data_IF_167862589951
#
_entry.id   IF_167862589951
#
_cell.length_a   1.000
_cell.length_b   1.000
_cell.length_c   1.000
_cell.angle_alpha   90.00
_cell.angle_beta   90.00
_cell.angle_gamma   90.00
#
_symmetry.space_group_name_H-M   'P 1'
#
loop_
_entity.id
_entity.type
_entity.pdbx_description
1 polymer ?
#
# COMPACT_ATOMS: atom_id res chain seq x y z
N UNK A 1 -3.81 -20.50 29.81
CA UNK A 1 -4.28 -18.95 29.79
C UNK A 1 -3.37 -19.13 31.12
N UNK A 2 -2.40 -17.67 31.30
CA UNK A 2 -1.75 -17.53 32.71
C UNK A 2 -2.81 -16.91 34.01
N UNK A 3 -3.87 -16.48 33.48
CA UNK A 3 -4.94 -16.41 34.66
C UNK A 3 -4.24 -15.72 35.56
N UNK A 4 -4.53 -15.45 36.95
CA UNK A 4 -4.24 -14.75 37.88
C UNK A 4 -2.59 -14.65 38.30
N UNK A 5 -1.83 -15.55 37.29
CA UNK A 5 -0.74 -15.80 37.42
C UNK A 5 -0.33 -14.74 36.43
N UNK A 6 -0.89 -13.70 35.71
CA UNK A 6 -0.03 -13.20 34.57
C UNK A 6 0.56 -11.67 35.99
N UNK A 7 1.45 -11.60 35.12
CA UNK A 7 2.50 -10.40 35.57
C UNK A 7 1.01 -8.64 35.83
N UNK A 8 1.05 -8.09 36.96
CA UNK A 8 0.36 -7.02 36.83
C UNK A 8 1.25 -5.88 36.42
N UNK A 9 2.22 -5.77 35.81
CA UNK A 9 3.18 -5.14 35.28
C UNK A 9 3.58 -5.75 33.30
N UNK A 10 2.45 -6.72 32.98
CA UNK A 10 2.19 -6.89 32.10
C UNK A 10 3.15 -7.53 31.31
N UNK A 11 3.38 -7.78 29.96
CA UNK A 11 4.64 -7.97 29.09
C UNK A 11 5.78 -6.73 29.00
N UNK A 12 7.04 -7.55 28.63
CA UNK A 12 7.99 -6.52 28.82
C UNK A 12 8.22 -5.41 27.77
N UNK A 13 8.74 -4.15 27.48
CA UNK A 13 8.66 -3.12 26.61
C UNK A 13 8.81 -3.51 25.38
N UNK A 14 9.72 -4.64 25.35
CA UNK A 14 10.47 -5.32 23.59
C UNK A 14 9.10 -6.29 23.38
N UNK A 15 8.21 -6.57 24.14
CA UNK A 15 7.64 -8.24 23.88
C UNK A 15 7.35 -8.49 22.35
N UNK A 16 6.62 -7.65 21.77
CA UNK A 16 6.04 -7.48 20.34
C UNK A 16 6.97 -8.21 19.46
N UNK A 17 8.68 -6.90 19.59
CA UNK A 17 9.58 -7.44 18.69
C UNK A 17 10.51 -8.34 19.20
N UNK A 18 10.41 -8.84 20.07
CA UNK A 18 10.88 -10.13 20.71
C UNK A 18 10.19 -11.37 20.07
N UNK A 19 8.70 -11.09 19.80
CA UNK A 19 7.91 -12.43 19.09
C UNK A 19 7.79 -12.47 17.95
N UNK A 20 8.28 -11.00 17.33
CA UNK A 20 8.37 -11.57 15.46
C UNK A 20 9.95 -12.12 15.58
N UNK A 21 10.50 -11.35 16.06
CA UNK A 21 11.98 -12.22 16.08
C UNK A 21 12.27 -13.79 16.38
N UNK A 22 11.43 -13.75 17.19
CA UNK A 22 11.29 -15.84 17.75
C UNK A 22 11.18 -15.91 16.42
N UNK A 23 9.96 -15.50 15.74
CA UNK A 23 9.48 -16.40 14.80
C UNK A 23 9.03 -15.50 13.64
N UNK A 24 10.20 -15.19 13.30
CA UNK A 24 10.39 -14.47 12.03
C UNK A 24 10.38 -15.56 10.64
N UNK A 25 10.73 -16.45 10.72
CA UNK A 25 10.12 -17.65 9.65
C UNK A 25 8.81 -17.52 9.36
N UNK A 26 7.92 -17.09 10.18
CA UNK A 26 6.37 -16.93 9.99
C UNK A 26 5.59 -15.83 10.11
N UNK A 27 6.54 -14.84 10.73
CA UNK A 27 5.55 -13.38 11.21
C UNK A 27 7.04 -12.00 10.51
N UNK A 28 6.08 -11.24 10.15
CA UNK A 28 6.94 -9.83 9.33
C UNK A 28 6.12 -8.81 9.75
N UNK A 29 6.81 -7.87 10.01
CA UNK A 29 6.21 -6.78 10.42
C UNK A 29 6.21 -6.01 9.07
N UNK A 30 4.98 -4.76 8.56
CA UNK A 30 5.23 -3.90 7.23
C UNK A 30 4.34 -2.90 8.04
N UNK A 31 4.60 -1.90 6.80
CA UNK A 31 3.63 -0.62 7.29
C UNK A 31 2.45 -0.89 6.64
N UNK A 32 1.42 -0.54 7.57
CA UNK A 32 -0.11 -0.57 6.72
C UNK A 32 0.02 0.62 5.31
N UNK A 33 -0.99 0.30 4.51
CA UNK A 33 -0.86 0.79 3.31
C UNK A 33 -2.29 0.67 2.99
N UNK A 34 -3.38 1.28 3.71
CA UNK A 34 -4.63 1.27 3.47
C UNK A 34 -5.21 1.80 2.34
N UNK A 35 -4.37 3.03 2.34
CA UNK A 35 -5.03 3.37 0.86
C UNK A 35 -4.14 3.15 -0.23
N UNK A 36 -3.36 2.43 0.19
CA UNK A 36 -3.00 2.24 -1.23
C UNK A 36 -3.92 0.58 -1.76
N UNK A 37 -4.04 -0.57 -0.75
CA UNK A 37 -5.19 -1.37 -1.37
C UNK A 37 -6.57 -0.77 -1.70
N UNK A 38 -7.25 0.28 -1.16
CA UNK A 38 -8.64 0.51 -1.61
C UNK A 38 -8.12 1.02 -2.87
N UNK A 39 -7.14 2.10 -3.19
CA UNK A 39 -6.78 2.08 -4.53
C UNK A 39 -6.81 0.77 -5.49
N UNK A 40 -5.80 0.20 -4.96
CA UNK A 40 -6.08 -1.14 -6.39
C UNK A 40 -7.10 -2.08 -6.31
N UNK A 41 -8.23 -1.70 -5.09
CA UNK A 41 -9.58 -2.07 -5.09
C UNK A 41 -10.38 -1.01 -6.39
N UNK A 42 -10.15 -0.13 -6.49
CA UNK A 42 -10.92 0.92 -6.98
C UNK A 42 -10.81 0.71 -8.99
N UNK A 43 -9.93 -0.09 -9.28
CA UNK A 43 -9.27 -0.42 -10.20
C UNK A 43 -10.58 -1.11 -10.85
N UNK A 44 -10.75 -0.46 -11.95
CA UNK A 44 -11.91 -1.61 -12.70
C UNK A 44 -11.44 -1.83 -14.07
N UNK A 45 -11.37 -2.85 -14.38
CA UNK A 45 -10.83 -3.63 -15.63
C UNK A 45 -11.72 -3.28 -16.70
N UNK A 46 -13.25 -3.05 -17.03
CA UNK A 46 -13.57 -2.51 -18.22
C UNK A 46 -13.40 -0.94 -18.32
N UNK A 47 -13.12 0.19 -16.62
CA UNK A 47 -13.10 1.12 -16.97
C UNK A 47 -11.82 1.48 -17.88
N UNK A 48 -10.55 0.76 -17.46
CA UNK A 48 -9.45 0.48 -17.17
C UNK A 48 -8.98 0.17 -19.12
N UNK A 49 -9.78 -0.81 -19.83
CA UNK A 49 -9.56 -1.57 -21.08
C UNK A 49 -10.62 0.00 -22.18
N UNK A 50 -11.46 0.38 -21.37
CA UNK A 50 -11.86 1.46 -22.33
C UNK A 50 -10.96 2.68 -22.48
N UNK A 51 -10.17 3.27 -21.48
CA UNK A 51 -9.25 4.25 -21.34
C UNK A 51 -8.21 3.98 -22.23
N UNK A 52 -7.59 2.47 -21.95
CA UNK A 52 -6.56 2.39 -22.90
C UNK A 52 -6.92 2.13 -24.82
N UNK A 53 -8.09 1.70 -24.68
CA UNK A 53 -8.30 1.55 -25.81
C UNK A 53 -8.78 3.70 -26.41
N UNK A 54 -8.94 4.27 -25.68
CA UNK A 54 -9.48 5.42 -26.32
C UNK A 54 -7.67 6.25 -26.67
N UNK A 55 -7.01 6.00 -25.60
CA UNK A 55 -5.53 6.11 -25.41
C UNK A 55 -5.04 6.00 -26.88
N UNK A 56 -4.51 5.00 -27.22
CA UNK A 56 -4.28 4.20 -28.16
C UNK A 56 -4.75 4.61 -29.68
N UNK A 57 -5.98 4.76 -29.93
CA UNK A 57 -6.63 5.22 -30.87
C UNK A 57 -6.13 7.12 -30.84
N UNK A 58 -6.07 7.49 -30.11
CA UNK A 58 -6.04 9.09 -29.82
C UNK A 58 -4.36 9.14 -30.39
N UNK A 59 -3.41 8.46 -30.17
CA UNK A 59 -1.83 8.09 -30.40
C UNK A 59 -2.06 8.05 -32.00
N UNK A 60 -2.43 7.10 -32.29
CA UNK A 60 -3.00 6.38 -33.44
C UNK A 60 -2.83 7.70 -34.30
N UNK A 61 -4.16 8.19 -34.51
CA UNK A 61 -4.88 9.17 -34.82
C UNK A 61 -3.83 10.47 -34.66
N UNK A 62 -3.14 11.01 -34.03
CA UNK A 62 -2.56 12.12 -34.14
C UNK A 62 -1.45 11.89 -34.43
N UNK A 63 -0.70 10.77 -34.71
CA UNK A 63 0.65 10.37 -35.26
C UNK A 63 1.60 10.58 -34.08
N UNK A 64 1.38 10.61 -32.68
CA UNK A 64 2.56 11.45 -31.70
C UNK A 64 3.26 9.60 -31.36
N UNK A 65 4.69 10.44 -31.45
CA UNK A 65 5.57 9.83 -31.23
C UNK A 65 5.87 9.39 -29.93
N UNK A 66 6.55 7.95 -29.92
CA UNK A 66 6.63 7.72 -28.27
C UNK A 66 7.68 8.42 -27.75
N UNK A 67 8.44 9.11 -28.04
CA UNK A 67 9.53 10.07 -27.10
C UNK A 67 8.51 11.32 -26.81
N UNK A 68 7.63 11.41 -27.67
CA UNK A 68 6.35 12.71 -27.47
C UNK A 68 5.62 12.15 -26.00
N UNK A 69 5.43 11.05 -25.55
CA UNK A 69 4.45 10.83 -24.72
C UNK A 69 5.29 11.16 -23.09
N UNK A 70 4.60 12.08 -22.47
CA UNK A 70 5.01 12.32 -21.11
C UNK A 70 4.17 11.59 -20.18
N UNK A 71 4.52 11.52 -19.07
CA UNK A 71 4.05 10.32 -17.83
C UNK A 71 3.45 11.73 -17.11
N UNK A 72 3.25 12.98 -17.28
CA UNK A 72 3.12 14.03 -16.41
C UNK A 72 1.47 13.40 -15.39
N UNK A 73 1.55 13.14 -14.26
CA UNK A 73 0.23 13.22 -13.46
C UNK A 73 0.00 13.62 -12.41
N UNK A 74 -0.91 14.66 -11.54
CA UNK A 74 -0.84 15.09 -10.60
C UNK A 74 -0.20 14.23 -9.30
N UNK A 75 1.00 14.84 -8.71
CA UNK A 75 0.65 14.24 -7.15
C UNK A 75 0.32 14.79 -6.54
N UNK A 76 -0.99 13.83 -5.76
CA UNK A 76 -1.71 14.96 -4.61
C UNK A 76 -0.63 14.58 -3.21
N UNK A 77 -0.29 15.84 -3.19
CA UNK A 77 1.22 16.30 -1.58
C UNK A 77 0.08 16.58 -0.88
N UNK A 78 -0.49 15.82 0.62
CA UNK A 78 -1.35 16.54 1.29
C UNK A 78 -0.43 16.40 2.37
N UNK A 79 -0.44 17.25 3.07
CA UNK A 79 0.51 18.21 3.91
C UNK A 79 0.49 17.62 5.65
N UNK A 80 -0.89 16.87 5.64
CA UNK A 80 -0.66 15.84 6.74
C UNK A 80 -0.12 14.53 6.50
N UNK A 81 0.71 14.02 7.69
CA UNK A 81 0.99 12.74 7.60
C UNK A 81 0.47 11.72 6.92
N UNK A 82 0.00 10.85 6.18
CA UNK A 82 -1.17 9.81 5.64
C UNK A 82 -0.40 8.56 6.89
N UNK A 83 -0.86 8.62 8.50
CA UNK A 83 -0.49 7.30 9.54
C UNK A 83 -0.67 6.19 8.89
N UNK A 84 0.79 5.70 8.44
CA UNK A 84 1.13 4.46 8.87
C UNK A 84 1.45 4.06 9.81
N UNK A 85 1.02 2.43 10.24
CA UNK A 85 1.33 2.25 11.27
C UNK A 85 1.57 0.92 11.15
N UNK A 86 2.95 0.39 11.86
CA UNK A 86 3.66 -0.61 11.81
C UNK A 86 3.30 -2.19 12.35
N UNK A 87 2.41 -2.59 11.77
CA UNK A 87 1.78 -3.76 11.62
C UNK A 87 2.25 -5.55 11.32
N UNK A 88 1.81 -6.14 12.59
CA UNK A 88 2.29 -7.80 12.45
C UNK A 88 1.11 -8.39 11.16
#
# INVERSE_FOLDING_TARGET
>A
RLGDNFPVTGVGKKWTQRLVRKHSDHLHMGWSSPLDEKRGRAVNPHTNEAYFKLLHDTITQNRILEEDTYATDEIGVTEGSGTRERVI
#
